data_IF_988043096052
#
_entry.id   IF_988043096052
#
_cell.length_a   1.000
_cell.length_b   1.000
_cell.length_c   1.000
_cell.angle_alpha   90.00
_cell.angle_beta   90.00
_cell.angle_gamma   90.00
#
_symmetry.space_group_name_H-M   'P 1'
#
loop_
_entity.id
_entity.type
_entity.pdbx_description
1 polymer ?
#
# COMPACT_ATOMS: atom_id res chain seq x y z
N UNK A 1 -79.98 -20.50 -37.31
CA UNK A 1 -78.62 -21.73 -37.47
C UNK A 1 -77.09 -20.95 -37.52
N UNK A 2 -76.32 -20.24 -36.71
CA UNK A 2 -75.58 -19.76 -37.38
C UNK A 2 -74.69 -20.61 -35.79
N UNK A 3 -73.94 -21.33 -36.68
CA UNK A 3 -72.33 -21.97 -35.21
C UNK A 3 -71.01 -20.88 -35.72
N UNK A 4 -70.76 -20.44 -34.12
CA UNK A 4 -69.65 -19.58 -34.33
C UNK A 4 -68.44 -20.75 -34.21
N UNK A 5 -67.49 -20.89 -34.78
CA UNK A 5 -66.35 -21.60 -34.67
C UNK A 5 -65.12 -21.19 -34.01
N UNK A 6 -64.78 -21.25 -32.29
CA UNK A 6 -63.89 -20.58 -31.86
C UNK A 6 -62.14 -21.53 -32.45
N UNK A 7 -61.66 -20.46 -32.79
CA UNK A 7 -60.22 -21.07 -32.91
C UNK A 7 -59.16 -20.76 -31.79
N UNK A 8 -58.90 -21.65 -30.80
CA UNK A 8 -57.65 -22.36 -30.33
C UNK A 8 -56.11 -21.50 -30.99
N UNK A 9 -56.28 -20.33 -30.39
CA UNK A 9 -54.64 -19.92 -30.75
C UNK A 9 -53.99 -20.26 -29.86
N UNK A 10 -52.78 -21.47 -29.92
CA UNK A 10 -52.00 -22.17 -28.73
C UNK A 10 -50.81 -20.78 -28.90
N UNK A 11 -50.68 -20.19 -27.83
CA UNK A 11 -49.43 -19.31 -27.54
C UNK A 11 -48.29 -19.80 -27.21
N UNK A 12 -47.62 -20.55 -28.13
CA UNK A 12 -46.26 -21.22 -27.52
C UNK A 12 -45.26 -20.21 -27.22
N UNK A 13 -45.19 -20.41 -25.72
CA UNK A 13 -43.78 -19.02 -25.34
C UNK A 13 -42.59 -19.64 -25.57
N UNK A 14 -42.00 -19.34 -26.45
CA UNK A 14 -40.32 -19.60 -26.53
C UNK A 14 -40.12 -18.71 -25.33
N UNK A 15 -38.83 -19.57 -24.49
CA UNK A 15 -38.32 -19.03 -23.40
C UNK A 15 -37.10 -18.56 -24.82
N UNK A 16 -36.94 -17.55 -24.81
CA UNK A 16 -36.00 -16.75 -24.94
C UNK A 16 -35.05 -17.09 -24.13
N UNK A 17 -33.66 -17.84 -23.99
CA UNK A 17 -33.03 -18.16 -23.19
C UNK A 17 -32.05 -16.75 -23.38
N UNK A 18 -31.80 -16.24 -22.08
CA UNK A 18 -31.06 -14.95 -21.33
C UNK A 18 -29.39 -15.67 -22.07
N UNK A 19 -29.17 -15.42 -23.20
CA UNK A 19 -27.75 -15.68 -23.84
C UNK A 19 -26.81 -14.75 -22.74
N UNK A 20 -25.91 -15.19 -22.31
CA UNK A 20 -24.49 -14.64 -21.14
C UNK A 20 -24.00 -14.07 -22.14
N UNK A 21 -23.64 -12.75 -21.77
CA UNK A 21 -22.96 -11.45 -22.40
C UNK A 21 -21.64 -11.97 -22.53
N UNK A 22 -21.57 -11.87 -23.81
CA UNK A 22 -19.90 -12.68 -23.56
C UNK A 22 -18.88 -11.96 -23.06
N UNK A 23 -17.53 -13.06 -22.39
CA UNK A 23 -16.53 -12.26 -22.13
C UNK A 23 -15.36 -12.14 -22.97
N UNK A 24 -15.16 -10.26 -22.80
CA UNK A 24 -13.92 -9.85 -23.36
C UNK A 24 -12.74 -9.63 -22.48
N UNK A 25 -11.66 -9.93 -22.79
CA UNK A 25 -10.48 -10.22 -22.22
C UNK A 25 -9.75 -8.84 -22.78
N UNK A 26 -9.52 -7.77 -22.28
CA UNK A 26 -8.35 -6.43 -22.66
C UNK A 26 -7.51 -6.93 -21.55
N UNK A 27 -6.00 -6.66 -22.86
CA UNK A 27 -4.75 -6.41 -22.26
C UNK A 27 -4.55 -7.38 -21.10
N UNK A 28 -4.39 -9.05 -21.33
CA UNK A 28 -3.74 -10.03 -20.46
C UNK A 28 -2.20 -9.30 -20.10
N UNK A 29 -1.76 -9.71 -19.03
CA UNK A 29 -0.45 -9.82 -18.63
C UNK A 29 0.07 -10.68 -17.92
N UNK A 30 1.34 -10.83 -18.04
CA UNK A 30 1.88 -12.11 -17.10
C UNK A 30 3.06 -10.83 -16.69
N UNK A 31 3.82 -10.85 -15.35
CA UNK A 31 5.14 -9.90 -14.98
C UNK A 31 5.36 -10.52 -13.71
N UNK A 32 6.80 -10.19 -13.53
CA UNK A 32 7.24 -10.59 -11.91
C UNK A 32 7.11 -9.38 -10.95
N UNK A 33 6.40 -9.63 -10.04
CA UNK A 33 6.20 -8.57 -9.35
C UNK A 33 7.09 -8.63 -7.58
N UNK A 34 8.35 -7.53 -7.27
CA UNK A 34 8.34 -7.54 -6.16
C UNK A 34 7.78 -6.67 -5.25
N UNK A 35 6.93 -7.20 -4.52
CA UNK A 35 6.52 -6.13 -3.40
C UNK A 35 7.00 -5.99 -2.17
N UNK A 36 7.30 -4.71 -1.70
CA UNK A 36 7.79 -4.06 -0.54
C UNK A 36 6.56 -4.55 0.21
N UNK A 37 6.99 -4.21 1.41
CA UNK A 37 5.61 -4.45 2.80
C UNK A 37 5.36 -3.21 2.64
N UNK A 38 3.73 -3.05 3.21
CA UNK A 38 2.82 -2.10 3.20
C UNK A 38 1.73 -2.17 4.05
N UNK A 39 1.17 -1.29 4.47
CA UNK A 39 0.00 -1.38 5.18
C UNK A 39 -1.71 -1.26 4.56
N UNK A 40 -1.30 -1.58 3.42
CA UNK A 40 -2.85 -1.69 2.46
C UNK A 40 -3.18 -3.37 2.61
N UNK A 41 -2.39 -4.51 3.10
CA UNK A 41 -3.01 -5.44 3.73
C UNK A 41 -2.21 -6.35 2.26
N UNK A 42 -1.45 -6.01 1.25
CA UNK A 42 -1.41 -6.46 0.53
C UNK A 42 0.29 -7.45 0.89
N UNK A 43 0.14 -9.25 0.33
CA UNK A 43 1.21 -9.78 0.70
C UNK A 43 2.55 -9.08 -0.01
N UNK A 44 3.58 -9.56 1.02
CA UNK A 44 4.65 -8.99 0.76
C UNK A 44 5.43 -10.21 -0.16
N UNK A 45 6.58 -9.71 -0.93
CA UNK A 45 8.06 -10.78 -1.47
C UNK A 45 7.65 -10.94 -2.64
N UNK A 46 8.21 -12.37 -2.95
CA UNK A 46 8.28 -11.74 -5.14
C UNK A 46 7.42 -12.80 -5.21
N UNK A 47 6.39 -12.30 -6.06
CA UNK A 47 5.45 -12.89 -7.08
C UNK A 47 5.33 -13.28 -8.66
N UNK A 48 4.79 -14.31 -9.46
CA UNK A 48 4.68 -14.05 -10.58
C UNK A 48 3.14 -13.71 -10.48
N UNK A 49 2.57 -12.20 -11.17
CA UNK A 49 1.42 -11.73 -10.97
C UNK A 49 1.01 -12.11 -12.56
N UNK A 50 -0.24 -12.39 -12.66
CA UNK A 50 -0.72 -13.07 -14.18
C UNK A 50 -2.25 -12.19 -13.74
N UNK A 51 -2.95 -11.62 -14.79
CA UNK A 51 -4.36 -11.34 -14.55
C UNK A 51 -4.13 -10.99 -16.47
N UNK A 52 -5.85 -9.68 -16.27
CA UNK A 52 -5.84 -8.62 -17.17
C UNK A 52 -6.62 -7.28 -16.66
N UNK A 53 -5.98 -6.37 -17.61
CA UNK A 53 -6.43 -5.14 -16.76
C UNK A 53 -8.19 -4.91 -16.74
N UNK A 54 -8.73 -5.28 -17.69
CA UNK A 54 -9.91 -5.11 -17.79
C UNK A 54 -10.86 -6.46 -18.18
N UNK A 55 -11.44 -7.57 -17.62
CA UNK A 55 -12.59 -8.43 -17.91
C UNK A 55 -13.98 -8.07 -17.84
N UNK A 56 -14.77 -8.07 -19.18
CA UNK A 56 -16.59 -7.69 -19.15
C UNK A 56 -17.32 -8.94 -19.87
N UNK A 57 -18.08 -8.93 -19.26
CA UNK A 57 -18.45 -8.62 -17.75
C UNK A 57 -17.28 -9.00 -16.82
N UNK A 58 -17.24 -8.47 -15.48
CA UNK A 58 -16.81 -8.48 -14.30
C UNK A 58 -16.92 -8.90 -13.33
N UNK A 59 -15.81 -9.24 -12.30
CA UNK A 59 -15.93 -10.38 -11.03
C UNK A 59 -17.82 -9.68 -10.27
N UNK A 60 -18.12 -8.57 -10.37
CA UNK A 60 -19.51 -8.25 -9.35
C UNK A 60 -20.61 -8.51 -10.70
N UNK A 61 -20.47 -8.75 -11.98
CA UNK A 61 -21.41 -9.37 -12.75
C UNK A 61 -21.27 -11.16 -12.90
N UNK A 62 -20.46 -12.02 -11.77
CA UNK A 62 -20.34 -13.42 -11.83
C UNK A 62 -19.08 -14.08 -12.78
N UNK A 63 -18.24 -12.86 -13.38
CA UNK A 63 -17.43 -13.68 -14.19
C UNK A 63 -16.23 -13.95 -13.31
N UNK A 64 -15.72 -15.45 -13.28
CA UNK A 64 -14.48 -15.94 -12.73
C UNK A 64 -13.18 -16.16 -13.60
N UNK A 65 -12.19 -16.01 -12.82
CA UNK A 65 -11.17 -16.68 -13.65
C UNK A 65 -10.22 -17.36 -13.01
N UNK A 66 -9.45 -18.23 -13.84
CA UNK A 66 -8.60 -19.31 -13.63
C UNK A 66 -7.66 -19.27 -14.89
N UNK A 67 -6.08 -19.21 -14.19
CA UNK A 67 -5.23 -19.51 -14.51
C UNK A 67 -4.51 -20.98 -14.84
N UNK A 68 -3.93 -21.55 -15.99
CA UNK A 68 -3.25 -22.81 -16.01
C UNK A 68 -2.30 -23.02 -16.69
N UNK A 69 -1.50 -24.00 -16.24
CA UNK A 69 -0.52 -24.47 -17.53
C UNK A 69 -0.51 -25.83 -17.34
N UNK A 70 -1.04 -26.42 -19.18
CA UNK A 70 -1.55 -27.64 -19.81
C UNK A 70 -2.87 -27.97 -18.49
N UNK A 71 -2.88 -28.95 -18.73
CA UNK A 71 -3.61 -30.23 -17.67
C UNK A 71 -3.58 -30.10 -15.93
N UNK A 72 -2.16 -29.27 -15.86
CA UNK A 72 -1.48 -30.15 -14.62
C UNK A 72 -1.68 -29.28 -13.01
N UNK A 73 -2.11 -27.88 -13.55
CA UNK A 73 -1.63 -27.11 -12.96
C UNK A 73 -3.06 -26.27 -12.96
N UNK A 74 -3.94 -26.04 -12.30
CA UNK A 74 -5.08 -24.74 -11.99
C UNK A 74 -5.08 -23.93 -11.13
N UNK A 75 -5.40 -22.30 -10.82
CA UNK A 75 -5.55 -21.79 -9.63
C UNK A 75 -6.36 -20.50 -10.22
N UNK A 76 -7.46 -20.02 -9.05
CA UNK A 76 -8.08 -18.83 -9.04
C UNK A 76 -7.12 -17.56 -9.28
N UNK A 77 -8.04 -16.85 -10.67
CA UNK A 77 -7.64 -15.49 -10.59
C UNK A 77 -8.54 -14.54 -9.98
N UNK A 78 -8.15 -13.87 -8.48
CA UNK A 78 -8.88 -13.04 -8.29
C UNK A 78 -9.90 -11.95 -9.09
N UNK A 79 -10.89 -11.62 -8.52
CA UNK A 79 -11.90 -10.23 -9.07
C UNK A 79 -10.96 -9.12 -7.95
N UNK A 80 -10.17 -7.83 -8.45
CA UNK A 80 -9.67 -7.13 -7.62
C UNK A 80 -9.66 -5.61 -8.42
N UNK A 81 -11.00 -5.20 -8.46
CA UNK A 81 -11.30 -4.18 -8.85
C UNK A 81 -10.46 -2.60 -8.01
N UNK A 82 -10.59 -1.46 -8.85
CA UNK A 82 -10.37 -0.49 -8.41
C UNK A 82 -11.48 0.53 -8.61
N UNK A 83 -11.39 2.29 -8.40
CA UNK A 83 -12.11 3.09 -9.00
C UNK A 83 -11.48 3.40 -10.46
N UNK A 84 -9.99 3.35 -10.65
CA UNK A 84 -9.49 3.58 -12.17
C UNK A 84 -9.22 2.49 -12.78
N UNK A 85 -9.56 1.18 -11.93
CA UNK A 85 -9.14 -0.37 -12.96
C UNK A 85 -10.70 -1.03 -12.12
N UNK A 86 -11.92 -0.89 -12.97
CA UNK A 86 -13.11 -1.45 -12.25
C UNK A 86 -13.23 -2.97 -12.58
N UNK A 87 -13.01 -3.56 -13.66
CA UNK A 87 -12.68 -4.71 -13.97
C UNK A 87 -11.95 -5.89 -14.11
N UNK A 88 -10.98 -5.40 -13.27
CA UNK A 88 -9.38 -5.82 -13.26
C UNK A 88 -9.04 -7.10 -12.02
N UNK A 89 -8.66 -8.11 -13.32
CA UNK A 89 -8.15 -9.32 -12.25
C UNK A 89 -6.73 -9.76 -12.33
N UNK A 90 -6.66 -10.18 -11.17
CA UNK A 90 -5.24 -11.17 -11.19
C UNK A 90 -5.17 -11.98 -9.98
N UNK A 91 -4.00 -12.69 -10.50
CA UNK A 91 -3.71 -13.98 -9.33
C UNK A 91 -1.72 -13.48 -9.25
N UNK A 92 -2.05 -14.00 -8.34
CA UNK A 92 -0.62 -13.81 -7.87
C UNK A 92 0.09 -15.40 -7.15
N UNK A 93 1.39 -15.82 -7.48
CA UNK A 93 1.56 -17.10 -7.43
C UNK A 93 3.28 -16.73 -6.49
N UNK A 94 3.71 -16.78 -5.59
CA UNK A 94 5.14 -16.77 -4.77
C UNK A 94 5.72 -17.73 -6.04
N UNK A 95 7.25 -16.92 -5.58
CA UNK A 95 8.48 -17.07 -6.74
C UNK A 95 9.39 -17.37 -5.67
N UNK A 96 10.23 -17.94 -5.82
CA UNK A 96 11.88 -17.86 -5.40
C UNK A 96 12.72 -17.53 -6.53
N UNK A 97 13.86 -17.54 -6.05
CA UNK A 97 15.30 -17.40 -7.19
C UNK A 97 15.31 -18.36 -7.94
N UNK A 98 15.06 -19.47 -7.63
CA UNK A 98 15.18 -20.79 -8.25
C UNK A 98 14.52 -21.02 -9.28
N UNK A 99 13.46 -20.56 -9.17
CA UNK A 99 11.85 -20.57 -10.92
C UNK A 99 12.48 -20.02 -11.73
N UNK A 100 13.60 -18.91 -11.68
CA UNK A 100 14.15 -18.29 -13.09
C UNK A 100 15.27 -18.95 -13.61
N UNK A 101 15.62 -20.05 -13.39
CA UNK A 101 16.27 -21.03 -13.91
C UNK A 101 16.03 -21.30 -14.98
N UNK A 102 16.98 -21.74 -15.75
CA UNK A 102 16.65 -22.19 -17.59
C UNK A 102 15.61 -23.77 -16.99
N UNK A 103 14.48 -23.50 -17.94
CA UNK A 103 13.57 -24.98 -17.50
C UNK A 103 12.39 -24.64 -15.94
N UNK A 104 12.41 -23.36 -15.34
CA UNK A 104 12.10 -22.61 -14.39
C UNK A 104 10.24 -22.72 -14.84
N UNK A 105 9.05 -23.18 -14.13
CA UNK A 105 7.94 -23.31 -14.46
C UNK A 105 7.48 -21.95 -14.78
N UNK A 106 7.89 -20.75 -14.25
CA UNK A 106 7.41 -19.08 -14.59
C UNK A 106 7.51 -18.84 -16.07
N UNK A 107 8.46 -19.64 -16.51
CA UNK A 107 8.37 -19.56 -18.39
C UNK A 107 7.76 -20.11 -19.65
N UNK A 108 7.21 -21.12 -18.47
CA UNK A 108 5.92 -21.83 -19.12
C UNK A 108 4.69 -21.00 -19.68
N UNK A 109 3.73 -21.15 -21.17
CA UNK A 109 2.98 -20.96 -21.53
C UNK A 109 2.02 -21.15 -20.78
N UNK A 110 1.38 -19.87 -20.10
CA UNK A 110 -0.05 -19.95 -19.02
C UNK A 110 -1.47 -19.60 -20.05
N UNK A 111 -2.10 -20.53 -19.53
CA UNK A 111 -3.68 -19.70 -20.08
C UNK A 111 -4.36 -18.99 -18.88
N UNK A 112 -5.07 -18.42 -19.11
CA UNK A 112 -5.97 -17.37 -18.48
C UNK A 112 -7.22 -17.50 -18.79
N UNK A 113 -8.14 -18.39 -17.99
CA UNK A 113 -9.65 -18.93 -18.75
C UNK A 113 -10.69 -17.79 -17.73
N UNK A 114 -11.61 -16.64 -18.33
CA UNK A 114 -12.31 -16.36 -17.64
C UNK A 114 -14.10 -16.88 -18.14
N UNK A 115 -14.94 -16.82 -17.46
CA UNK A 115 -15.86 -17.36 -17.40
C UNK A 115 -16.96 -16.61 -16.85
N UNK A 116 -18.53 -16.56 -17.45
CA UNK A 116 -19.60 -16.20 -16.77
C UNK A 116 -20.23 -16.52 -17.87
N UNK A 117 -21.37 -17.57 -16.65
CA UNK A 117 -22.72 -17.96 -16.83
C UNK A 117 -22.34 -19.43 -17.95
N UNK A 118 -22.75 -19.20 -19.15
CA UNK A 118 -21.99 -20.44 -20.47
C UNK A 118 -21.06 -19.80 -21.30
N UNK A 119 -20.71 -18.63 -21.00
CA UNK A 119 -19.67 -18.14 -21.68
C UNK A 119 -18.25 -17.96 -21.46
N UNK A 120 -17.41 -18.71 -22.40
CA UNK A 120 -15.89 -18.58 -21.68
C UNK A 120 -15.03 -17.91 -22.55
N UNK A 121 -14.18 -17.35 -22.40
CA UNK A 121 -13.02 -16.90 -23.34
C UNK A 121 -11.32 -16.76 -22.61
N UNK A 122 -10.21 -17.11 -23.34
CA UNK A 122 -9.07 -17.46 -23.12
C UNK A 122 -7.83 -16.36 -23.47
N UNK A 123 -6.82 -16.09 -22.85
CA UNK A 123 -6.08 -15.41 -23.28
C UNK A 123 -4.60 -16.17 -22.57
N UNK A 124 -3.27 -16.43 -23.75
CA UNK A 124 -2.07 -17.23 -23.68
C UNK A 124 -1.15 -15.81 -23.13
N UNK A 125 -0.45 -16.15 -21.96
CA UNK A 125 0.61 -15.13 -21.75
C UNK A 125 1.35 -16.26 -21.29
N UNK A 126 3.07 -15.23 -21.27
CA UNK A 126 4.04 -15.80 -21.24
C UNK A 126 5.06 -15.43 -20.99
N UNK A 127 6.27 -15.41 -19.83
CA UNK A 127 7.72 -15.11 -19.49
C UNK A 127 8.64 -14.48 -20.49
N UNK A 128 8.91 -13.77 -20.69
CA UNK A 128 10.59 -14.07 -21.36
C UNK A 128 11.66 -14.32 -20.38
N UNK A 129 12.51 -15.38 -21.20
CA UNK A 129 13.32 -15.97 -20.85
C UNK A 129 14.57 -15.06 -19.91
N UNK A 130 14.40 -13.78 -20.65
CA UNK A 130 15.12 -12.78 -19.58
C UNK A 130 14.98 -12.14 -18.31
N UNK A 131 13.26 -12.37 -18.21
CA UNK A 131 12.82 -11.92 -16.58
C UNK A 131 13.31 -11.96 -15.69
N UNK A 132 13.35 -11.05 -14.68
CA UNK A 132 14.38 -11.50 -13.16
C UNK A 132 13.77 -10.72 -12.07
N UNK A 133 13.84 -11.05 -10.94
CA UNK A 133 13.53 -10.09 -9.93
C UNK A 133 14.20 -8.45 -9.74
N UNK A 134 14.02 -7.45 -9.75
CA UNK A 134 14.25 -6.27 -9.83
C UNK A 134 14.08 -6.00 -8.28
N UNK A 135 14.77 -4.86 -7.95
CA UNK A 135 15.21 -4.93 -6.58
C UNK A 135 13.93 -3.17 -6.51
N UNK A 136 13.76 -2.97 -5.35
CA UNK A 136 12.73 -1.89 -4.51
C UNK A 136 13.36 -0.72 -5.09
N UNK A 137 12.86 0.56 -4.92
CA UNK A 137 13.63 1.94 -4.98
C UNK A 137 14.15 1.74 -3.57
N UNK A 138 15.16 2.39 -3.33
CA UNK A 138 15.68 2.95 -1.98
C UNK A 138 15.16 3.47 -1.26
N UNK A 139 14.48 4.39 -1.22
CA UNK A 139 13.30 5.29 -0.21
C UNK A 139 12.82 6.23 -0.96
N UNK A 140 11.25 7.05 -0.28
CA UNK A 140 10.22 7.57 -0.67
C UNK A 140 10.40 9.03 0.19
N UNK A 141 10.26 10.30 0.14
CA UNK A 141 10.51 11.44 0.70
C UNK A 141 9.06 12.06 0.23
N UNK A 142 8.17 12.56 1.24
CA UNK A 142 7.41 13.50 0.99
C UNK A 142 7.62 15.27 0.70
N UNK A 143 7.54 16.17 0.37
CA UNK A 143 8.26 17.60 0.78
C UNK A 143 6.53 18.65 -0.04
N UNK A 144 6.18 19.34 -0.12
CA UNK A 144 5.27 20.40 -0.96
C UNK A 144 4.09 21.08 -0.04
N UNK A 145 2.67 21.03 -0.44
CA UNK A 145 1.68 21.54 0.63
C UNK A 145 1.03 20.23 0.24
N UNK A 146 0.29 20.76 1.22
CA UNK A 146 -1.03 19.40 1.83
C UNK A 146 -1.69 19.35 0.49
N UNK A 147 -2.32 20.48 -0.34
CA UNK A 147 -2.90 20.14 -1.66
C UNK A 147 -2.19 19.72 -2.87
N UNK A 148 -0.96 19.59 -2.99
CA UNK A 148 0.09 19.35 -3.98
C UNK A 148 1.25 18.45 -3.00
N UNK A 149 1.29 17.42 -2.56
CA UNK A 149 2.30 16.95 -1.86
C UNK A 149 3.28 16.50 -3.10
N UNK A 150 4.26 16.80 -3.21
CA UNK A 150 5.64 16.38 -3.93
C UNK A 150 6.39 15.21 -3.56
N UNK A 151 6.24 13.80 -4.17
CA UNK A 151 6.76 12.72 -3.37
C UNK A 151 8.48 12.68 -4.21
N UNK A 152 9.14 12.66 -3.71
CA UNK A 152 10.72 12.34 -4.16
C UNK A 152 10.74 10.84 -4.14
N UNK A 153 11.99 10.24 -4.59
CA UNK A 153 12.03 8.80 -4.32
C UNK A 153 13.48 8.73 -4.89
N UNK A 154 14.65 7.54 -4.50
CA UNK A 154 15.82 7.26 -4.83
C UNK A 154 15.97 5.85 -5.88
N UNK A 155 16.28 6.27 -6.61
CA UNK A 155 16.04 5.02 -7.45
C UNK A 155 16.95 3.69 -6.83
N UNK A 156 17.36 2.30 -7.01
CA UNK A 156 17.73 1.04 -6.66
C UNK A 156 19.57 1.17 -7.23
N UNK A 157 19.75 1.26 -5.75
CA UNK A 157 21.66 1.25 -6.06
C UNK A 157 21.90 -0.33 -6.41
N UNK A 158 23.07 -0.09 -6.95
CA UNK A 158 23.53 -1.35 -7.84
C UNK A 158 24.07 -2.32 -6.53
N UNK A 159 23.62 -3.36 -6.61
CA UNK A 159 23.63 -4.41 -5.82
C UNK A 159 24.95 -5.15 -5.13
N UNK A 160 24.77 -5.65 -3.73
CA UNK A 160 26.03 -5.09 -3.35
C UNK A 160 27.06 -6.37 -3.88
N UNK A 161 28.62 -5.91 -3.80
CA UNK A 161 29.51 -6.34 -4.85
C UNK A 161 29.51 -6.96 -6.08
N UNK A 162 28.27 -6.01 -6.97
CA UNK A 162 28.49 -5.77 -7.87
C UNK A 162 27.96 -4.14 -8.73
N UNK A 163 28.62 -3.98 -9.74
CA UNK A 163 28.32 -2.45 -10.15
C UNK A 163 27.08 -2.05 -11.22
N UNK A 164 26.64 -3.32 -11.11
CA UNK A 164 25.18 -3.28 -11.79
C UNK A 164 24.62 -2.26 -11.85
N UNK A 165 23.84 -1.55 -12.08
CA UNK A 165 22.61 -0.64 -12.08
C UNK A 165 21.59 -1.11 -12.41
N UNK A 166 20.51 -1.49 -11.57
CA UNK A 166 19.24 -2.34 -12.17
C UNK A 166 18.23 -1.39 -13.62
N UNK A 167 17.88 -2.02 -14.84
CA UNK A 167 17.28 -1.36 -16.11
C UNK A 167 16.26 -0.72 -15.43
N UNK A 168 15.92 0.96 -15.85
CA UNK A 168 15.09 1.58 -15.14
C UNK A 168 13.74 1.72 -16.49
N UNK A 169 12.81 1.37 -16.72
CA UNK A 169 12.50 2.19 -18.04
C UNK A 169 10.87 3.19 -18.11
N UNK A 170 10.71 2.91 -16.77
CA UNK A 170 9.84 3.88 -16.36
C UNK A 170 9.57 3.93 -14.66
N UNK A 171 8.77 4.94 -13.98
CA UNK A 171 7.86 4.69 -12.41
C UNK A 171 6.44 4.21 -12.55
N UNK A 172 5.98 3.98 -12.07
CA UNK A 172 4.88 3.95 -11.88
C UNK A 172 3.93 4.45 -10.47
N UNK A 173 3.53 5.68 -10.75
CA UNK A 173 3.39 6.33 -9.38
C UNK A 173 1.66 6.36 -9.05
N UNK A 174 1.25 5.28 -8.21
CA UNK A 174 -0.30 4.90 -7.79
C UNK A 174 -0.46 5.57 -6.21
N UNK A 175 -2.14 6.08 -6.32
CA UNK A 175 -2.38 6.21 -4.93
C UNK A 175 -3.44 5.76 -4.39
N UNK A 176 -3.30 5.10 -3.23
CA UNK A 176 -4.76 4.04 -2.37
C UNK A 176 -4.95 4.79 -1.70
N UNK A 177 -6.68 5.17 -1.42
CA UNK A 177 -7.44 5.65 -0.84
C UNK A 177 -7.31 4.36 0.55
N UNK A 178 -6.85 4.55 1.84
CA UNK A 178 -7.12 2.87 2.69
C UNK A 178 -8.47 2.75 3.21
N UNK A 179 -9.35 4.15 2.85
CA UNK A 179 -10.66 3.87 3.81
C UNK A 179 -11.89 3.41 3.15
N UNK A 180 -10.94 2.73 1.61
CA UNK A 180 -11.74 1.99 0.66
C UNK A 180 -11.74 0.89 0.65
N UNK A 181 -10.44 0.33 0.77
CA UNK A 181 -9.68 -0.87 0.43
C UNK A 181 -10.42 -1.81 1.29
N UNK A 182 -11.08 -3.16 1.15
CA UNK A 182 -11.52 -4.15 1.58
C UNK A 182 -11.51 -5.48 0.32
N UNK A 183 -10.36 -6.23 1.14
CA UNK A 183 -9.81 -7.82 0.61
C UNK A 183 -11.04 -8.91 0.62
N UNK A 184 -12.06 -8.51 1.40
CA UNK A 184 -13.04 -9.71 2.23
C UNK A 184 -14.42 -9.33 1.89
N UNK A 185 -15.16 -10.35 0.74
CA UNK A 185 -16.36 -9.78 -0.15
C UNK A 185 -17.53 -9.92 1.51
N UNK A 186 -17.35 -10.43 2.43
CA UNK A 186 -18.17 -10.33 3.24
C UNK A 186 -18.13 -8.76 4.23
N UNK A 187 -17.32 -8.08 3.73
CA UNK A 187 -17.27 -7.04 4.48
C UNK A 187 -17.57 -5.93 3.81
N UNK A 188 -18.18 -6.38 2.36
CA UNK A 188 -18.49 -5.39 1.51
C UNK A 188 -18.23 -5.86 -0.01
N UNK A 189 -17.95 -4.72 -1.23
CA UNK A 189 -17.34 -5.21 -2.42
C UNK A 189 -15.93 -4.75 -1.89
N UNK A 190 -15.37 -6.00 -2.79
CA UNK A 190 -14.43 -5.64 -3.17
C UNK A 190 -13.49 -4.73 -3.84
N UNK A 191 -12.60 -4.26 -2.87
CA UNK A 191 -11.97 -3.16 -3.62
C UNK A 191 -10.38 -2.98 -3.15
N UNK A 192 -9.41 -2.45 -4.32
CA UNK A 192 -8.23 -2.27 -3.80
C UNK A 192 -7.74 -1.26 -3.35
N UNK A 193 -8.23 -0.24 -3.43
CA UNK A 193 -8.63 1.27 -3.16
C UNK A 193 -7.45 2.27 -4.23
N UNK A 194 -7.06 1.91 -4.73
CA UNK A 194 -6.57 2.73 -6.23
C UNK A 194 -7.37 4.00 -6.83
N UNK A 195 -6.85 5.20 -6.20
CA UNK A 195 -8.09 5.90 -6.70
C UNK A 195 -6.85 6.74 -8.07
N UNK A 196 -6.12 6.86 -8.00
CA UNK A 196 -5.24 7.38 -9.34
C UNK A 196 -3.79 6.51 -9.64
N UNK A 197 -3.18 6.82 -10.71
CA UNK A 197 -2.12 6.10 -11.43
C UNK A 197 -1.42 6.56 -12.32
N UNK A 198 -0.49 7.12 -12.70
CA UNK A 198 0.34 7.59 -13.71
C UNK A 198 1.92 7.01 -14.02
N UNK A 199 2.43 7.01 -15.17
CA UNK A 199 3.64 6.32 -15.31
C UNK A 199 4.36 7.37 -15.86
N UNK A 200 5.57 7.34 -15.74
CA UNK A 200 6.43 8.68 -15.65
C UNK A 200 7.54 8.00 -16.00
N UNK A 201 8.31 8.91 -16.95
CA UNK A 201 9.82 8.58 -17.76
C UNK A 201 11.18 8.15 -16.80
N UNK A 202 11.89 6.98 -17.30
CA UNK A 202 12.61 6.56 -16.21
C UNK A 202 13.76 7.50 -15.40
N UNK A 203 13.81 8.60 -16.24
CA UNK A 203 14.52 9.35 -15.85
C UNK A 203 14.09 10.76 -14.56
N UNK A 204 12.53 10.90 -14.38
CA UNK A 204 11.71 10.97 -13.77
C UNK A 204 11.71 10.26 -12.05
N UNK A 205 12.22 11.26 -11.26
CA UNK A 205 12.47 10.50 -9.78
C UNK A 205 12.04 11.31 -8.43
N UNK A 206 10.64 12.32 -9.30
CA UNK A 206 9.97 13.35 -8.39
C UNK A 206 8.63 13.75 -8.99
N UNK A 207 7.71 13.97 -8.37
CA UNK A 207 6.36 13.77 -8.91
C UNK A 207 5.26 14.34 -7.63
N UNK A 208 5.01 15.84 -8.39
CA UNK A 208 3.74 16.39 -7.43
C UNK A 208 1.99 16.41 -7.83
N UNK A 209 1.59 15.68 -6.62
CA UNK A 209 0.77 15.00 -7.24
C UNK A 209 -0.30 16.15 -6.86
N UNK A 210 -1.32 16.61 -8.60
CA UNK A 210 -2.54 17.10 -8.80
C UNK A 210 -3.57 16.93 -8.37
N UNK A 211 -4.51 17.66 -8.16
CA UNK A 211 -6.26 17.40 -8.52
C UNK A 211 -6.34 17.19 -9.59
N UNK A 212 -6.14 17.30 -10.45
CA UNK A 212 -6.66 16.72 -11.96
C UNK A 212 -5.86 15.24 -12.22
N UNK A 213 -5.21 14.12 -11.06
CA UNK A 213 -4.84 13.14 -11.24
C UNK A 213 -5.93 12.09 -10.97
N UNK A 214 -7.25 12.99 -9.90
CA UNK A 214 -8.36 12.00 -10.11
C UNK A 214 -9.14 12.66 -10.69
N UNK A 215 -9.22 11.48 -12.01
CA UNK A 215 -9.88 11.43 -12.75
C UNK A 215 -11.37 10.98 -12.94
N UNK A 216 -11.59 10.14 -11.34
CA UNK A 216 -12.58 9.24 -10.86
C UNK A 216 -13.37 10.14 -10.20
N UNK A 217 -15.02 10.51 -10.65
CA UNK A 217 -15.54 11.35 -9.45
C UNK A 217 -15.77 10.97 -8.26
N UNK A 218 -15.80 11.50 -7.17
CA UNK A 218 -16.30 11.03 -6.06
C UNK A 218 -14.84 10.53 -5.30
N UNK A 219 -13.80 10.42 -6.04
CA UNK A 219 -13.00 9.39 -5.27
C UNK A 219 -11.26 10.51 -4.99
N UNK A 220 -11.58 11.84 -5.46
CA UNK A 220 -10.59 13.20 -5.18
C UNK A 220 -9.88 13.40 -4.13
N UNK A 221 -8.59 14.24 -3.75
CA UNK A 221 -8.12 13.84 -2.81
C UNK A 221 -8.23 15.16 -1.90
N UNK A 222 -8.38 14.28 -0.57
CA UNK A 222 -9.30 15.11 0.55
C UNK A 222 -7.84 15.27 1.56
N UNK A 223 -8.48 16.63 2.47
CA UNK A 223 -7.51 16.67 3.03
C UNK A 223 -7.25 16.08 4.45
N UNK A 224 -6.80 15.53 5.19
CA UNK A 224 -6.89 14.93 6.46
C UNK A 224 -7.34 13.28 6.36
N UNK A 225 -7.38 12.88 5.02
CA UNK A 225 -7.34 11.64 4.81
C UNK A 225 -6.32 10.59 4.54
N UNK A 226 -6.39 9.27 4.96
CA UNK A 226 -5.10 8.34 4.72
C UNK A 226 -5.20 7.75 3.82
N UNK A 227 -3.67 8.07 2.62
CA UNK A 227 -3.45 7.34 2.00
C UNK A 227 -2.26 6.46 1.73
N UNK A 228 -2.10 5.80 0.81
CA UNK A 228 -0.56 5.05 1.27
C UNK A 228 -0.43 5.72 -1.09
N UNK A 229 0.94 5.82 -1.12
CA UNK A 229 1.32 5.89 -2.04
C UNK A 229 2.34 4.84 -2.50
N UNK A 230 2.19 4.17 -3.62
CA UNK A 230 3.21 3.18 -4.42
C UNK A 230 4.27 3.72 -5.33
N UNK A 231 5.08 3.82 -4.87
CA UNK A 231 6.21 4.05 -6.62
C UNK A 231 7.00 2.38 -6.53
N UNK A 232 6.46 2.43 -8.50
CA UNK A 232 7.21 1.12 -9.01
C UNK A 232 8.05 1.44 -9.64
N UNK A 233 9.40 0.59 -9.62
CA UNK A 233 10.20 0.17 -11.03
C UNK A 233 9.45 -0.10 -12.16
N UNK A 234 9.41 0.24 -13.06
CA UNK A 234 9.34 -0.66 -14.50
C UNK A 234 10.24 -0.66 -15.54
N UNK A 235 9.96 -2.35 -15.79
CA UNK A 235 10.94 -2.71 -16.17
C UNK A 235 9.95 -3.60 -17.72
N UNK A 236 9.94 -2.84 -18.83
CA UNK A 236 9.39 -3.53 -20.25
C UNK A 236 10.39 -4.42 -20.90
N UNK A 237 9.10 -5.43 -21.59
CA UNK A 237 10.04 -6.54 -22.80
C UNK A 237 10.12 -6.63 -23.63
N UNK A 238 9.72 -5.11 -24.16
CA UNK A 238 11.10 -4.18 -25.47
C UNK A 238 11.89 -3.54 -24.94
N UNK A 239 12.20 -2.98 -23.87
CA UNK A 239 13.33 -2.28 -23.25
C UNK A 239 12.89 -0.82 -23.41
N UNK A 240 11.45 -0.79 -23.70
CA UNK A 240 11.17 0.82 -24.21
C UNK A 240 10.37 1.69 -23.01
N UNK A 241 10.33 2.80 -22.92
CA UNK A 241 9.76 4.05 -21.74
C UNK A 241 8.39 4.53 -22.67
N UNK A 242 8.48 4.00 -23.97
CA UNK A 242 6.83 4.72 -24.86
C UNK A 242 5.86 3.67 -23.95
N UNK A 243 5.55 2.38 -23.67
CA UNK A 243 4.33 1.72 -23.54
C UNK A 243 4.95 0.91 -22.06
N UNK A 244 4.54 1.86 -21.04
CA UNK A 244 4.71 1.43 -19.32
C UNK A 244 3.49 0.73 -18.99
N UNK A 245 2.68 -0.38 -20.26
CA UNK A 245 1.11 -0.66 -19.10
C UNK A 245 1.39 -2.55 -18.83
N UNK A 246 0.43 -2.55 -18.49
CA UNK A 246 1.11 -4.09 -17.54
C UNK A 246 0.89 -5.28 -19.03
N UNK A 247 0.49 -5.45 -20.31
CA UNK A 247 0.76 -5.73 -21.05
C UNK A 247 2.22 -6.25 -22.04
N UNK A 248 3.05 -4.57 -21.20
CA UNK A 248 4.63 -4.79 -21.51
C UNK A 248 5.34 -4.62 -20.72
N UNK A 249 4.94 -5.08 -19.50
CA UNK A 249 5.63 -5.27 -18.13
C UNK A 249 6.02 -6.46 -18.29
N UNK A 250 7.76 -6.66 -17.93
CA UNK A 250 8.14 -7.20 -17.72
C UNK A 250 8.79 -7.99 -16.45
N UNK A 251 9.00 -7.12 -15.63
CA UNK A 251 9.38 -7.15 -14.40
C UNK A 251 8.90 -5.87 -13.38
N UNK A 252 8.69 -5.54 -11.91
CA UNK A 252 8.15 -4.56 -11.44
C UNK A 252 8.33 -4.80 -9.88
N UNK A 253 9.26 -3.89 -9.49
CA UNK A 253 9.08 -3.70 -7.69
C UNK A 253 8.29 -2.58 -7.48
N UNK A 254 7.54 -2.94 -6.27
CA UNK A 254 6.59 -2.04 -5.55
C UNK A 254 7.10 -1.47 -4.16
N UNK A 255 7.03 -0.08 -4.27
CA UNK A 255 7.62 -0.15 -2.49
C UNK A 255 6.26 1.46 -2.22
N UNK A 256 5.89 0.98 -1.15
CA UNK A 256 4.78 1.77 -0.60
C UNK A 256 4.91 2.83 0.70
N UNK A 257 4.78 3.73 1.05
CA UNK A 257 4.71 4.77 1.74
C UNK A 257 3.17 5.44 2.33
N UNK A 258 2.76 5.39 3.12
CA UNK A 258 1.84 6.01 4.16
C UNK A 258 1.85 7.51 4.04
N UNK A 259 0.85 8.03 3.99
CA UNK A 259 0.88 9.90 3.75
C UNK A 259 -0.80 9.88 4.14
N UNK A 260 -0.32 11.64 4.62
CA UNK A 260 -2.13 12.13 4.88
C UNK A 260 -1.63 13.77 4.69
N UNK A 261 -2.69 14.14 3.66
CA UNK A 261 -2.45 15.39 3.07
C UNK A 261 -3.03 16.64 4.42
N UNK A 262 -2.01 17.05 4.81
CA UNK A 262 -2.25 18.22 5.78
C UNK A 262 -2.95 19.68 5.30
N UNK A 263 -2.83 20.75 6.42
CA UNK A 263 -2.95 22.09 6.18
C UNK A 263 -1.19 22.59 5.81
N UNK A 264 -1.87 23.65 4.81
CA UNK A 264 -0.85 24.36 4.44
C UNK A 264 0.48 25.20 5.20
N UNK A 265 1.44 24.86 4.92
CA UNK A 265 2.86 25.33 5.97
C UNK A 265 3.56 24.18 6.87
N UNK A 266 3.40 22.90 6.93
CA UNK A 266 3.90 22.07 7.20
C UNK A 266 5.42 21.79 7.03
N UNK A 267 6.33 21.30 7.18
CA UNK A 267 7.83 20.82 6.66
C UNK A 267 7.37 19.78 5.86
N UNK A 268 8.76 19.64 4.94
CA UNK A 268 9.20 19.01 4.01
C UNK A 268 9.13 17.76 5.71
N UNK A 269 8.62 16.36 4.91
CA UNK A 269 8.59 15.17 5.86
C UNK A 269 9.65 13.97 5.18
N UNK A 270 10.13 13.07 4.98
CA UNK A 270 10.56 11.76 5.35
C UNK A 270 9.67 11.15 5.58
N UNK A 271 9.31 9.85 4.39
CA UNK A 271 8.70 9.12 4.85
C UNK A 271 9.02 7.99 4.91
N UNK A 272 8.46 6.81 5.87
CA UNK A 272 9.24 5.34 6.21
C UNK A 272 8.81 4.66 5.11
N UNK A 273 9.54 3.54 4.47
CA UNK A 273 8.87 2.37 4.78
C UNK A 273 8.60 1.20 5.45
N UNK A 274 7.37 0.54 5.33
CA UNK A 274 6.96 -0.19 6.97
C UNK A 274 8.13 -1.69 6.41
N UNK A 275 8.10 -2.68 7.84
CA UNK A 275 8.96 -3.66 8.00
C UNK A 275 8.08 -4.81 8.29
N UNK A 276 8.86 -5.87 8.67
CA UNK A 276 7.61 -7.28 8.56
C UNK A 276 7.35 -7.06 10.08
N UNK A 277 8.20 -6.22 11.06
CA UNK A 277 7.80 -5.78 12.75
C UNK A 277 6.62 -4.88 12.52
N UNK A 278 6.32 -4.58 11.74
CA UNK A 278 5.44 -2.62 11.92
C UNK A 278 6.14 -1.76 12.02
N UNK A 279 7.70 -1.84 11.93
CA UNK A 279 8.47 -0.83 12.29
C UNK A 279 8.53 -0.26 11.22
N UNK A 280 9.06 1.24 11.05
CA UNK A 280 9.27 2.35 9.93
C UNK A 280 10.80 2.74 9.78
N UNK A 281 11.12 2.05 8.61
CA UNK A 281 12.32 1.76 8.32
C UNK A 281 12.65 3.52 7.29
N UNK A 282 13.78 4.30 7.48
CA UNK A 282 14.15 5.10 6.59
C UNK A 282 15.62 4.69 5.61
N UNK A 283 15.76 5.57 5.00
CA UNK A 283 17.00 5.08 4.19
C UNK A 283 17.32 6.45 3.15
N UNK A 284 18.09 7.33 3.86
CA UNK A 284 18.36 8.78 3.42
C UNK A 284 19.70 9.50 3.74
N UNK A 285 20.13 10.09 3.19
CA UNK A 285 21.15 10.71 3.39
C UNK A 285 21.11 11.88 4.12
N UNK A 286 22.05 12.14 5.07
CA UNK A 286 22.12 12.94 6.20
C UNK A 286 23.50 13.98 6.66
N UNK A 287 23.07 14.80 6.77
CA UNK A 287 24.56 15.96 7.23
C UNK A 287 24.32 16.73 8.10
N UNK A 288 25.73 16.62 9.14
CA UNK A 288 25.55 17.32 10.58
C UNK A 288 24.97 18.40 10.44
N UNK A 289 24.20 18.77 11.40
CA UNK A 289 23.35 19.98 11.58
C UNK A 289 22.75 20.47 11.08
N UNK A 290 22.23 19.42 10.33
CA UNK A 290 20.77 19.16 9.39
C UNK A 290 19.32 18.94 10.23
N UNK A 291 18.59 19.50 10.02
CA UNK A 291 17.09 18.70 10.54
C UNK A 291 16.48 18.11 9.54
N UNK A 292 16.48 16.89 9.65
CA UNK A 292 15.11 15.74 8.82
C UNK A 292 13.42 15.90 9.99
N UNK A 293 12.81 16.39 9.04
CA UNK A 293 11.45 15.80 9.46
C UNK A 293 10.84 14.28 9.53
N UNK A 294 10.87 13.58 10.41
CA UNK A 294 9.91 12.22 10.02
C UNK A 294 8.69 12.16 10.91
N UNK A 295 8.03 11.23 10.39
CA UNK A 295 6.61 11.08 11.01
C UNK A 295 6.23 9.58 11.08
N UNK A 296 5.62 9.09 12.53
CA UNK A 296 5.19 8.07 12.60
C UNK A 296 3.63 7.74 12.40
N UNK A 297 2.95 6.48 12.26
CA UNK A 297 1.83 6.58 12.51
C UNK A 297 1.36 6.07 14.20
N UNK A 298 0.48 7.06 14.44
CA UNK A 298 -0.26 6.96 15.97
C UNK A 298 0.17 5.59 16.63
N UNK A 299 1.30 6.13 17.83
CA UNK A 299 1.49 4.92 19.25
C UNK A 299 1.36 6.07 20.50
N UNK A 300 1.24 5.26 21.19
CA UNK A 300 2.23 6.19 22.92
C UNK A 300 2.54 6.40 22.78
N UNK A 301 3.78 5.89 22.04
CA UNK A 301 5.42 6.67 22.23
C UNK A 301 6.17 5.71 20.54
N UNK A 302 6.95 5.78 20.47
CA UNK A 302 8.33 5.61 19.78
C UNK A 302 9.57 5.14 19.98
N UNK A 303 10.27 3.62 19.59
CA UNK A 303 11.56 3.87 19.39
C UNK A 303 12.23 4.22 18.40
N UNK A 304 13.39 4.85 18.14
CA UNK A 304 14.19 5.17 17.01
C UNK A 304 15.41 4.39 17.30
N UNK A 305 16.15 3.89 16.13
CA UNK A 305 17.24 3.54 16.13
C UNK A 305 18.03 3.31 15.06
N UNK A 306 19.11 3.75 14.79
CA UNK A 306 19.71 3.71 13.82
C UNK A 306 20.09 2.89 13.15
N UNK A 307 20.86 2.64 11.66
CA UNK A 307 21.10 1.16 10.82
C UNK A 307 22.85 1.04 10.90
N UNK A 308 23.24 -0.35 10.89
CA UNK A 308 24.55 -0.61 11.14
C UNK A 308 25.43 0.25 10.47
N UNK A 309 26.24 1.32 11.39
CA UNK A 309 27.10 2.47 10.13
C UNK A 309 26.72 3.72 9.56
N UNK A 310 25.22 3.77 10.24
CA UNK A 310 24.82 5.02 10.12
C UNK A 310 25.57 6.14 11.21
N UNK A 311 25.21 7.60 11.37
CA UNK A 311 25.82 8.22 12.22
C UNK A 311 24.74 8.55 13.02
N UNK A 312 24.99 8.85 14.60
CA UNK A 312 24.22 8.67 15.76
C UNK A 312 23.15 9.85 15.68
N UNK A 313 22.42 9.61 16.35
CA UNK A 313 21.33 10.96 16.49
C UNK A 313 21.97 11.97 18.11
N UNK A 314 22.12 13.16 17.35
CA UNK A 314 22.64 14.54 17.83
C UNK A 314 21.64 15.09 18.51
N UNK A 315 20.28 15.80 18.34
CA UNK A 315 19.09 15.99 18.84
C UNK A 315 17.82 15.62 18.22
N UNK A 316 16.79 15.36 18.99
CA UNK A 316 15.21 15.46 18.60
C UNK A 316 14.83 16.32 19.10
N UNK A 317 13.76 16.86 18.34
CA UNK A 317 12.87 17.94 18.01
C UNK A 317 11.27 17.41 18.40
N UNK A 318 10.57 17.49 19.38
CA UNK A 318 9.30 16.77 19.26
C UNK A 318 8.33 17.55 18.88
N UNK A 319 6.92 17.68 18.60
CA UNK A 319 5.93 18.62 18.05
C UNK A 319 5.22 19.23 19.13
N UNK A 320 5.14 20.08 19.06
CA UNK A 320 4.00 21.12 19.58
C UNK A 320 2.35 20.39 19.72
N UNK A 321 1.27 20.19 20.84
CA UNK A 321 0.30 20.56 20.55
C UNK A 321 -0.46 19.55 20.56
N UNK A 322 0.25 18.49 20.96
CA UNK A 322 -0.24 16.79 20.88
C UNK A 322 -0.42 16.67 22.18
N UNK A 323 -1.80 16.08 22.55
CA UNK A 323 -2.09 15.79 24.56
C UNK A 323 -1.66 16.87 25.02
N UNK A 324 -0.54 17.00 26.12
CA UNK A 324 -0.86 17.80 27.04
C UNK A 324 1.05 18.77 26.71
N UNK A 325 1.22 18.43 25.44
CA UNK A 325 2.71 18.92 24.94
C UNK A 325 3.99 18.35 25.61
N UNK A 326 3.93 17.80 26.35
CA UNK A 326 4.77 16.74 27.57
C UNK A 326 5.40 15.88 27.31
N UNK A 327 6.44 15.33 26.98
CA UNK A 327 7.13 14.13 26.40
C UNK A 327 7.90 13.32 27.62
N UNK A 328 8.32 11.92 27.55
CA UNK A 328 9.14 11.44 28.18
C UNK A 328 10.30 11.02 27.40
N UNK A 329 11.88 11.55 27.74
CA UNK A 329 12.94 10.55 26.19
C UNK A 329 13.52 9.67 27.36
N UNK A 330 13.63 8.81 26.93
CA UNK A 330 14.45 7.42 27.00
C UNK A 330 15.80 7.31 26.24
N UNK A 331 16.97 6.72 26.55
CA UNK A 331 18.62 6.48 25.91
C UNK A 331 18.47 5.15 26.65
N UNK A 332 19.87 4.80 26.24
CA UNK A 332 20.65 3.76 27.10
C UNK A 332 21.80 4.52 27.62
N UNK A 333 21.88 3.73 29.21
CA UNK A 333 22.99 4.46 29.93
C UNK A 333 24.64 3.23 29.29
N UNK A 334 25.44 3.66 29.94
CA UNK A 334 27.10 3.11 29.98
C UNK A 334 26.74 1.23 29.79
N UNK A 335 25.70 0.84 30.55
CA UNK A 335 25.54 -0.67 30.85
C UNK A 335 24.12 -1.08 29.66
N UNK A 336 23.83 -0.05 28.81
CA UNK A 336 22.56 -0.72 27.92
C UNK A 336 21.51 -0.70 28.30
N UNK A 337 21.26 -0.54 29.71
CA UNK A 337 19.87 -0.01 30.42
C UNK A 337 19.53 0.94 29.83
N UNK A 338 18.44 0.68 30.00
CA UNK A 338 17.04 2.09 29.70
C UNK A 338 16.91 2.67 30.51
N UNK A 339 17.29 4.24 30.45
CA UNK A 339 17.15 5.32 31.70
C UNK A 339 16.38 6.71 31.05
N UNK A 340 15.57 7.24 31.61
CA UNK A 340 15.20 8.01 31.13
C UNK A 340 16.33 9.58 31.68
N UNK A 341 16.23 10.22 30.16
CA UNK A 341 16.68 11.13 29.90
C UNK A 341 16.27 12.59 30.40
N UNK A 342 14.77 12.21 30.05
CA UNK A 342 14.19 14.03 30.67
C UNK A 342 12.91 13.19 30.85
N UNK A 343 12.14 13.95 31.87
CA UNK A 343 10.45 13.89 32.34
C UNK A 343 10.04 15.04 31.69
N UNK A 344 8.35 14.85 31.16
CA UNK A 344 8.02 16.45 31.27
C UNK A 344 8.46 17.29 30.02
N UNK A 345 9.47 16.66 29.09
CA UNK A 345 10.05 17.71 27.74
C UNK A 345 8.63 18.20 27.15
N UNK A 346 8.83 19.29 27.41
CA UNK A 346 8.19 20.36 26.08
C UNK A 346 8.27 20.21 24.71
N UNK A 347 7.41 19.97 23.90
CA UNK A 347 7.16 20.40 22.50
C UNK A 347 7.66 21.42 22.05
N UNK A 348 8.02 21.56 21.29
CA UNK A 348 8.76 22.63 20.45
C UNK A 348 9.79 22.97 20.65
N UNK A 349 10.73 22.50 21.75
CA UNK A 349 12.27 22.36 22.51
C UNK A 349 12.96 21.05 21.75
N UNK A 350 14.18 21.65 20.89
CA UNK A 350 14.82 20.31 20.59
C UNK A 350 16.07 19.85 22.05
N UNK A 351 15.63 18.77 22.31
CA UNK A 351 16.31 17.74 22.93
C UNK A 351 17.63 17.37 22.73
N UNK A 352 18.93 17.98 23.01
CA UNK A 352 20.52 16.98 22.25
C UNK A 352 20.64 16.22 23.35
N UNK A 353 21.12 14.97 22.91
CA UNK A 353 21.78 13.84 23.34
C UNK A 353 23.18 14.27 23.85
N UNK A 354 24.31 15.09 23.45
CA UNK A 354 25.02 15.41 24.44
C UNK A 354 26.01 14.92 23.41
N UNK A 355 27.63 15.25 23.81
CA UNK A 355 28.78 15.03 22.80
C UNK A 355 28.81 13.50 22.64
N UNK A 356 28.74 13.40 20.77
CA UNK A 356 28.69 11.93 20.03
C UNK A 356 27.23 11.44 19.84
N UNK A 357 26.60 12.03 20.27
CA UNK A 357 24.69 11.29 19.98
C UNK A 357 24.85 10.31 20.55
N UNK A 358 23.94 9.54 20.12
CA UNK A 358 22.96 8.35 20.26
C UNK A 358 22.56 7.10 19.67
N UNK A 359 22.73 6.62 19.53
CA UNK A 359 22.29 5.07 18.06
C UNK A 359 21.08 4.70 18.74
N UNK A 360 20.08 4.88 19.58
CA UNK A 360 19.07 4.33 20.17
C UNK A 360 18.56 5.57 20.88
N UNK A 361 16.75 6.07 20.84
CA UNK A 361 16.29 6.52 21.93
C UNK A 361 15.00 6.60 21.92
N UNK A 362 14.31 6.12 23.17
CA UNK A 362 12.67 6.47 22.83
C UNK A 362 11.90 7.88 23.37
N UNK A 363 10.89 7.79 22.56
CA UNK A 363 10.12 8.83 23.57
C UNK A 363 8.24 8.44 23.25
N UNK A 364 8.20 8.40 24.44
CA UNK A 364 6.85 8.35 25.43
C UNK A 364 6.19 9.59 26.09
N UNK A 365 4.56 9.61 26.67
CA UNK A 365 4.29 10.04 27.02
C UNK A 365 2.78 10.74 25.92
N UNK A 366 2.76 9.84 25.24
CA UNK A 366 2.28 10.49 24.28
C UNK A 366 0.22 9.75 24.40
N UNK A 367 -0.08 10.84 24.90
CA UNK A 367 -1.67 10.27 25.88
C UNK A 367 -2.75 9.34 24.63
N UNK A 368 -3.00 8.61 24.99
CA UNK A 368 -4.43 7.84 24.52
C UNK A 368 -5.35 9.07 24.17
N UNK A 369 -5.17 9.98 25.18
CA UNK A 369 -6.25 11.31 25.02
C UNK A 369 -6.30 12.02 24.58
N UNK A 370 -5.15 12.26 23.90
CA UNK A 370 -4.93 13.16 22.82
C UNK A 370 -5.61 13.33 21.53
N UNK A 371 -6.61 11.62 21.35
CA UNK A 371 -7.36 11.63 19.93
C UNK A 371 -6.55 11.51 18.71
N UNK A 372 -5.43 11.78 18.94
CA UNK A 372 -4.42 11.45 17.53
C UNK A 372 -5.35 10.33 16.45
N UNK A 373 -6.00 10.90 15.45
CA UNK A 373 -6.61 9.96 14.50
C UNK A 373 -5.50 8.47 14.26
N UNK A 374 -5.80 7.28 14.74
CA UNK A 374 -4.85 6.39 14.48
C UNK A 374 -4.49 6.23 12.54
N UNK A 375 -5.32 6.53 12.11
CA UNK A 375 -4.90 6.49 10.38
C UNK A 375 -4.24 7.80 10.04
N UNK A 376 -4.03 8.65 10.74
CA UNK A 376 -3.03 10.21 10.16
C UNK A 376 -1.68 9.89 10.87
N UNK A 377 -0.99 9.42 9.55
CA UNK A 377 0.11 9.10 9.48
C UNK A 377 1.46 10.67 9.69
N UNK A 378 0.63 11.83 9.76
CA UNK A 378 0.99 12.94 10.39
C UNK A 378 0.86 13.63 11.19
N UNK A 379 0.62 12.96 12.48
CA UNK A 379 -0.01 13.66 13.71
C UNK A 379 1.43 13.64 14.31
N UNK A 380 2.19 13.49 14.58
CA UNK A 380 3.29 13.30 15.15
C UNK A 380 4.95 13.49 14.48
N UNK A 381 4.99 14.82 13.90
CA UNK A 381 6.32 14.87 13.07
C UNK A 381 7.39 15.41 14.00
N UNK A 382 8.74 14.09 13.90
CA UNK A 382 9.61 14.55 14.73
C UNK A 382 10.90 14.92 13.92
N UNK A 383 11.48 16.33 14.27
CA UNK A 383 13.00 16.70 14.03
C UNK A 383 13.96 15.79 14.26
N UNK A 384 14.74 15.58 13.75
CA UNK A 384 16.26 14.92 13.96
C UNK A 384 17.21 15.38 13.19
N UNK A 385 18.28 15.43 14.13
CA UNK A 385 19.77 15.75 13.76
C UNK A 385 20.45 14.67 14.14
N UNK A 386 21.74 14.91 12.88
CA UNK A 386 22.71 13.66 13.38
C UNK A 386 23.89 14.07 13.81
N UNK A 387 25.02 13.62 14.13
CA UNK A 387 26.02 13.99 14.42
C UNK A 387 27.40 13.89 13.45
N UNK A 388 27.07 12.91 12.26
CA UNK A 388 28.00 13.21 11.49
C UNK A 388 27.05 13.22 9.83
N UNK A 389 27.98 12.96 9.04
CA UNK A 389 27.31 12.75 7.74
C UNK A 389 27.43 11.63 7.06
N UNK A 390 26.35 11.32 6.26
CA UNK A 390 26.17 9.60 6.16
C UNK A 390 24.89 9.15 5.54
N UNK A 391 24.79 8.08 5.18
CA UNK A 391 23.18 7.57 5.88
C UNK A 391 22.70 7.20 6.72
N UNK A 392 21.17 7.47 6.74
CA UNK A 392 20.48 6.78 7.45
C UNK A 392 19.51 5.98 7.54
N UNK A 393 19.70 4.88 8.09
CA UNK A 393 18.98 3.45 7.37
C UNK A 393 18.23 3.16 8.66
N UNK A 394 18.07 3.66 9.33
CA UNK A 394 16.99 3.16 11.21
C UNK A 394 15.88 2.95 10.54
N UNK A 395 15.45 2.83 12.22
CA UNK A 395 13.97 2.65 11.83
C UNK A 395 12.98 3.31 13.47
N UNK A 396 12.21 3.46 13.27
CA UNK A 396 10.74 3.71 14.05
C UNK A 396 9.84 2.68 14.33
N UNK A 397 10.25 2.56 15.40
CA UNK A 397 8.87 1.49 15.94
C UNK A 397 8.07 1.85 17.05
N UNK A 398 6.43 1.74 16.83
CA UNK A 398 5.12 2.46 17.36
C UNK A 398 5.11 1.35 18.81
N UNK A 399 5.41 1.98 20.06
CA UNK A 399 4.45 1.56 21.19
C UNK A 399 3.19 1.51 20.96
N UNK A 400 2.60 0.61 21.01
CA UNK A 400 1.02 0.54 20.93
C UNK A 400 0.43 0.65 22.54
N UNK A 401 -0.46 1.12 23.01
CA UNK A 401 -1.03 0.74 24.04
C UNK A 401 -2.46 0.03 23.15
N UNK A 402 -3.31 -1.02 23.33
CA UNK A 402 -4.59 -1.31 23.34
C UNK A 402 -5.47 -0.84 24.44
N UNK A 403 -5.94 0.29 23.94
CA UNK A 403 -7.19 1.45 24.22
C UNK A 403 -8.49 0.11 24.44
N UNK A 404 -8.71 -0.29 25.53
CA UNK A 404 -9.64 -1.11 25.83
C UNK A 404 -10.99 -0.55 24.81
N UNK A 405 -11.75 -1.01 24.13
CA UNK A 405 -13.32 0.08 24.24
C UNK A 405 -14.05 0.24 24.58
N UNK A 406 -14.46 1.65 24.17
CA UNK A 406 -15.07 2.25 25.55
C UNK A 406 -16.27 1.03 25.77
N UNK A 407 -16.85 1.27 27.27
CA UNK A 407 -17.86 -0.02 27.70
C UNK A 407 -18.93 0.26 27.81
N UNK A 408 -18.95 2.02 26.38
CA UNK A 408 -20.46 2.12 25.64
C UNK A 408 -20.99 0.86 25.05
N UNK A 409 -19.86 0.31 24.49
CA UNK A 409 -20.82 -1.21 23.59
C UNK A 409 -21.59 -1.66 24.45
N UNK A 410 -20.52 -2.63 25.18
CA UNK A 410 -21.28 -3.19 26.32
C UNK A 410 -22.12 -2.56 26.95
N UNK A 411 -22.41 -1.19 27.44
CA UNK A 411 -23.76 -0.59 27.97
C UNK A 411 -24.66 -0.63 26.94
N UNK A 412 -24.89 -0.94 25.71
CA UNK A 412 -25.81 -0.85 24.05
C UNK A 412 -26.47 -2.27 24.48
N UNK A 413 -25.27 -3.26 24.54
CA UNK A 413 -25.49 -4.31 24.24
C UNK A 413 -26.33 -5.20 25.53
N UNK A 414 -26.13 -4.54 26.74
CA UNK A 414 -26.61 -4.77 28.16
C UNK A 414 -28.12 -4.14 27.89
N UNK A 415 -28.45 -3.03 27.13
CA UNK A 415 -29.38 -1.75 26.60
C UNK A 415 -30.41 -2.67 25.86
N UNK A 416 -29.76 -3.32 24.58
CA UNK A 416 -30.70 -4.07 23.69
C UNK A 416 -31.09 -5.28 24.54
N UNK A 417 -30.25 -5.69 24.85
CA UNK A 417 -30.76 -7.43 25.95
C UNK A 417 -31.57 -7.00 27.24
N UNK A 418 -31.84 -5.98 27.66
CA UNK A 418 -33.13 -5.61 28.20
C UNK A 418 -34.38 -5.39 28.15
N UNK A 419 -34.20 -4.26 26.54
CA UNK A 419 -35.34 -4.34 25.68
C UNK A 419 -35.86 -5.71 24.96
N UNK A 420 -35.21 -6.55 24.93
CA UNK A 420 -35.44 -7.97 24.59
C UNK A 420 -36.07 -8.56 25.34
N UNK A 421 -35.59 -8.58 26.70
CA UNK A 421 -36.46 -9.25 28.07
C UNK A 421 -37.85 -8.58 28.06
N UNK A 422 -37.71 -7.07 28.05
CA UNK A 422 -38.95 -6.44 28.65
C UNK A 422 -40.04 -7.12 27.42
N UNK A 423 -39.82 -7.02 25.90
CA UNK A 423 -40.99 -7.77 24.63
C UNK A 423 -41.67 -8.70 25.25
N UNK A 424 -40.62 -10.35 26.31
CA UNK A 424 -41.23 -11.54 26.21
C UNK A 424 -42.22 -11.22 27.29
N UNK A 425 -42.54 -10.26 27.89
CA UNK A 425 -43.40 -10.08 29.07
C UNK A 425 -44.73 -9.43 28.98
N UNK A 426 -45.73 -9.65 27.19
CA UNK A 426 -46.94 -9.56 27.22
C UNK A 426 -47.63 -10.83 26.29
N UNK A 427 -47.89 -12.22 27.08
CA UNK A 427 -48.95 -12.56 26.20
C UNK A 427 -49.80 -13.41 27.76
#
# INVERSE_FOLDING_TARGET
>A
MFRSSFALVLLATASLGTHATPVTINTPFINVEVRAMNSLGFDSGAFLRVGADSVTPNGSAGTTGVLGVGTTFMTDINFTPSPIVPNFFSGYLPVGPEQFSAGGGVFLPWTLTFTNGADSSQANVQMQSSAQLVPVIDSITLSGTSANPTFTWAPPSAKPGTTTIPVVNGYGIKIYDKTIINTNPANGPINNGQVTGVNVAPNVTSYTVQAGDFTVPGYGYTLGKNYSIEISLLQTRDGSSLNLGNGNLQSVSRTYADFTPLAGGAPAVNLPVVLVNGAYQFNMAVMAGQTYYIDPVVAVGYDYAIGLGDPNFQSALLPVGIGDGLYDIFGHDNLNQMVLLAHDWAGGASFNFGAGGVDWFRVAGIEASAGLDPANTTAFITGLTFAADGNFTGTQTPIVENVPEPTSLALVGLALAGLATTRRRKV
#
